data_IF_161783340721
#
_entry.id   IF_161783340721
#
_cell.length_a   1.000
_cell.length_b   1.000
_cell.length_c   1.000
_cell.angle_alpha   90.00
_cell.angle_beta   90.00
_cell.angle_gamma   90.00
#
_symmetry.space_group_name_H-M   'P 1'
#
loop_
_entity.id
_entity.type
_entity.pdbx_description
1 polymer ?
#
# COMPACT_ATOMS: atom_id res chain seq x y z
N UNK A 1 -3.36 -5.19 2.42
CA UNK A 1 -3.80 -3.78 2.85
C UNK A 1 -3.27 -2.96 1.89
N UNK A 2 -3.74 -2.36 1.04
CA UNK A 2 -3.39 -1.21 0.18
C UNK A 2 -3.07 -0.16 0.68
N UNK A 3 -1.85 0.38 -0.08
CA UNK A 3 -0.79 1.43 0.74
C UNK A 3 -0.60 2.23 -0.14
N UNK A 4 -0.65 3.50 0.10
CA UNK A 4 -0.29 4.50 -0.80
C UNK A 4 1.45 5.01 -0.18
N UNK A 5 2.66 5.12 -1.55
CA UNK A 5 3.66 5.36 -1.29
C UNK A 5 3.74 7.04 -1.68
N UNK A 6 4.08 7.60 -0.38
CA UNK A 6 4.36 9.45 -0.70
C UNK A 6 5.62 9.83 -0.63
N UNK A 7 6.58 9.11 -1.91
CA UNK A 7 7.72 9.57 -2.01
C UNK A 7 8.14 11.07 -2.80
N UNK A 8 8.64 12.05 -1.83
CA UNK A 8 8.98 13.15 -1.81
C UNK A 8 9.72 13.29 -2.65
N UNK A 9 9.32 14.12 -3.88
CA UNK A 9 10.25 14.18 -4.55
C UNK A 9 9.43 13.53 -6.02
N UNK A 10 8.32 12.59 -5.84
CA UNK A 10 7.93 11.99 -6.96
C UNK A 10 7.05 12.96 -8.34
N UNK A 11 6.94 12.42 -9.10
CA UNK A 11 5.89 13.03 -10.43
C UNK A 11 4.25 13.05 -9.61
N UNK A 12 3.79 14.57 -9.85
CA UNK A 12 2.44 14.28 -9.66
C UNK A 12 1.33 14.41 -10.98
N UNK A 13 0.59 14.05 -11.25
CA UNK A 13 -0.30 13.27 -12.04
C UNK A 13 -1.92 13.30 -12.00
N UNK A 14 -2.83 14.36 -12.52
CA UNK A 14 -4.23 14.81 -12.53
C UNK A 14 -4.81 13.58 -13.75
N UNK A 15 -5.44 12.96 -13.56
CA UNK A 15 -6.13 11.93 -14.17
C UNK A 15 -5.28 11.41 -15.11
N UNK A 16 -4.34 11.26 -14.68
CA UNK A 16 -2.74 10.88 -16.00
C UNK A 16 -1.73 12.24 -16.97
N UNK A 17 -2.04 13.00 -16.80
CA UNK A 17 -2.01 13.96 -17.39
C UNK A 17 -0.73 14.75 -16.37
N UNK A 18 0.39 15.23 -16.34
CA UNK A 18 1.75 15.39 -15.34
C UNK A 18 1.08 17.25 -14.83
N UNK A 19 0.92 17.16 -13.63
CA UNK A 19 0.63 18.59 -12.84
C UNK A 19 1.40 18.99 -11.76
N UNK A 20 2.38 17.92 -11.94
CA UNK A 20 3.51 18.66 -10.59
C UNK A 20 4.64 17.60 -10.07
N UNK A 21 5.07 18.24 -9.21
CA UNK A 21 6.18 16.90 -8.29
C UNK A 21 5.43 17.32 -6.47
N UNK A 22 5.85 16.43 -5.40
CA UNK A 22 5.35 16.06 -4.44
C UNK A 22 6.78 16.58 -3.63
N UNK A 23 6.25 17.68 -3.23
CA UNK A 23 7.72 18.27 -2.49
C UNK A 23 7.66 18.39 -0.77
N UNK A 24 6.06 18.65 0.06
CA UNK A 24 5.83 18.01 1.23
C UNK A 24 4.73 16.86 1.61
N UNK A 25 4.61 16.38 2.87
CA UNK A 25 3.54 16.22 3.32
C UNK A 25 2.92 16.65 4.54
N UNK A 26 1.86 17.30 4.73
CA UNK A 26 1.24 17.88 6.03
C UNK A 26 0.66 16.61 6.55
N UNK A 27 0.99 16.52 8.03
CA UNK A 27 1.19 15.28 8.98
C UNK A 27 0.02 15.74 10.27
N UNK A 28 -0.86 15.01 10.43
CA UNK A 28 -1.35 15.30 11.90
C UNK A 28 -0.40 14.88 12.84
N UNK A 29 0.19 15.66 13.51
CA UNK A 29 1.60 14.89 14.99
C UNK A 29 0.76 14.26 16.07
N UNK A 30 -0.82 13.97 16.23
CA UNK A 30 -1.41 13.31 17.42
C UNK A 30 -1.92 11.63 16.87
N UNK A 31 -2.77 12.31 15.40
CA UNK A 31 -2.87 10.54 14.55
C UNK A 31 -2.24 10.03 13.87
N UNK A 32 -0.95 10.67 13.74
CA UNK A 32 0.06 10.22 12.39
C UNK A 32 -0.94 10.10 11.31
N UNK A 33 -2.21 10.96 11.11
CA UNK A 33 -2.91 11.04 9.43
C UNK A 33 -1.65 11.73 8.82
N UNK A 34 -1.73 11.66 7.38
CA UNK A 34 -1.32 12.26 6.41
C UNK A 34 -2.50 13.15 5.99
N UNK A 35 -2.84 14.43 5.78
CA UNK A 35 -4.22 15.04 6.01
C UNK A 35 -3.75 15.63 4.47
N UNK A 36 -2.74 16.59 4.01
CA UNK A 36 -2.55 16.70 2.77
C UNK A 36 -0.70 16.87 2.33
N UNK A 37 -1.14 16.78 0.81
CA UNK A 37 -0.07 16.46 -0.05
C UNK A 37 0.22 18.18 -0.95
N UNK A 38 1.64 18.49 -0.46
CA UNK A 38 1.88 19.62 -0.66
C UNK A 38 2.66 19.56 -2.02
N UNK A 39 2.56 20.17 -3.68
CA UNK A 39 2.57 19.77 -4.52
C UNK A 39 3.47 21.20 -5.34
N UNK A 40 4.97 20.97 -6.00
CA UNK A 40 5.16 22.34 -6.33
C UNK A 40 4.67 21.80 -8.04
N UNK A 41 4.01 23.04 -8.38
CA UNK A 41 3.57 22.95 -9.97
C UNK A 41 4.52 24.72 -10.65
N UNK A 42 4.53 24.19 -12.02
CA UNK A 42 5.20 24.76 -13.22
C UNK A 42 6.56 24.83 -13.30
N UNK A 43 7.18 25.26 -14.33
CA UNK A 43 8.71 25.08 -14.85
C UNK A 43 9.32 26.37 -15.17
N UNK A 44 8.14 27.46 -15.28
CA UNK A 44 8.97 28.72 -15.09
C UNK A 44 8.63 29.78 -14.02
N UNK A 45 8.11 29.26 -12.83
CA UNK A 45 7.21 30.15 -11.87
C UNK A 45 6.75 28.93 -10.80
N UNK A 46 7.81 28.18 -10.28
CA UNK A 46 6.68 27.42 -8.74
C UNK A 46 6.11 28.34 -7.96
N UNK A 47 4.76 27.36 -8.56
CA UNK A 47 3.92 27.60 -7.37
C UNK A 47 3.46 25.76 -6.38
N UNK A 48 3.73 26.59 -5.13
CA UNK A 48 3.00 25.49 -4.12
C UNK A 48 1.63 25.35 -3.94
N UNK A 49 1.44 24.08 -4.07
CA UNK A 49 -0.44 23.96 -3.99
C UNK A 49 -0.71 22.79 -3.02
N UNK A 50 -1.96 22.64 -2.18
CA UNK A 50 -2.38 22.16 -1.04
C UNK A 50 -3.36 21.41 -1.58
N UNK A 51 -3.40 19.92 -1.99
CA UNK A 51 -3.99 19.03 -1.77
C UNK A 51 -4.40 17.42 -1.14
N UNK A 52 -6.00 17.88 -0.71
CA UNK A 52 -6.03 16.47 0.07
C UNK A 52 -5.69 15.31 0.09
N UNK A 53 -5.33 14.60 0.74
CA UNK A 53 -4.60 13.08 0.61
C UNK A 53 -6.39 12.36 0.19
N UNK A 54 -6.98 12.49 0.69
CA UNK A 54 -8.54 11.76 -0.16
C UNK A 54 -8.85 12.05 -1.71
N UNK A 55 -7.97 12.72 -1.96
CA UNK A 55 -8.20 12.68 -3.37
C UNK A 55 -7.66 12.33 -4.52
N UNK A 56 -6.67 11.41 -3.41
CA UNK A 56 -5.52 10.11 -4.73
C UNK A 56 -6.21 8.88 -4.53
N UNK A 57 -6.11 9.00 -6.01
CA UNK A 57 -6.37 7.62 -6.86
C UNK A 57 -5.41 6.15 -6.41
N UNK A 58 -3.99 7.16 -7.13
CA UNK A 58 -3.11 5.70 -6.39
C UNK A 58 -1.66 6.78 -6.24
N UNK A 59 -0.75 5.93 -5.33
CA UNK A 59 0.40 6.47 -5.27
C UNK A 59 1.25 5.21 -5.36
N UNK A 60 2.05 5.41 -6.44
CA UNK A 60 2.91 4.30 -6.30
C UNK A 60 4.75 5.07 -6.34
N UNK A 61 5.58 4.59 -6.36
CA UNK A 61 6.73 4.72 -6.31
C UNK A 61 7.54 5.84 -7.65
N UNK A 62 7.26 5.82 -8.80
CA UNK A 62 6.95 6.58 -9.76
C UNK A 62 6.52 8.11 -9.61
N UNK A 63 5.11 8.02 -9.45
CA UNK A 63 3.85 8.77 -9.62
C UNK A 63 3.19 9.08 -8.69
N UNK A 64 2.12 10.24 -7.92
CA UNK A 64 0.97 10.02 -7.22
C UNK A 64 -0.17 10.77 -7.68
N UNK A 65 -0.66 9.63 -8.58
CA UNK A 65 -2.10 10.33 -9.44
C UNK A 65 -3.46 10.61 -8.71
N UNK A 66 -4.05 11.78 -8.87
CA UNK A 66 -5.13 12.25 -8.24
C UNK A 66 -6.27 12.25 -9.04
N UNK A 67 -7.59 11.84 -8.30
CA UNK A 67 -8.71 12.80 -9.13
C UNK A 67 -9.25 13.46 -9.24
N UNK A 68 -8.38 14.80 -9.94
CA UNK A 68 -8.40 15.96 -9.57
C UNK A 68 -8.40 16.40 -11.62
N UNK A 69 -8.77 17.22 -11.66
CA UNK A 69 -9.17 17.81 -13.15
C UNK A 69 -8.11 18.45 -13.08
N UNK A 70 -6.72 18.92 -14.21
CA UNK A 70 -5.92 19.69 -14.40
C UNK A 70 -6.31 21.64 -14.17
N UNK A 71 -7.44 21.89 -14.82
CA UNK A 71 -7.93 23.23 -14.96
C UNK A 71 -8.58 23.56 -13.58
N UNK A 72 -9.51 22.90 -12.22
CA UNK A 72 -9.20 23.11 -11.00
C UNK A 72 -8.33 23.32 -10.43
N UNK A 73 -7.12 22.70 -10.37
CA UNK A 73 -6.06 23.26 -9.78
C UNK A 73 -5.85 24.35 -8.99
N UNK A 74 -5.92 25.45 -10.17
CA UNK A 74 -6.04 26.77 -9.54
C UNK A 74 -7.08 27.08 -8.35
N UNK A 75 -7.79 26.34 -7.81
CA UNK A 75 -9.09 26.60 -6.56
C UNK A 75 -8.28 26.13 -5.87
N UNK A 76 -7.47 25.51 -5.44
CA UNK A 76 -6.47 25.14 -4.44
C UNK A 76 -5.73 25.78 -3.51
N UNK A 77 -5.85 25.62 -2.36
CA UNK A 77 -5.00 26.87 -1.30
C UNK A 77 -3.63 26.85 -2.64
N UNK A 78 -2.84 27.93 -1.95
CA UNK A 78 -1.36 27.87 -2.24
C UNK A 78 -0.68 28.23 -0.85
N UNK A 79 0.38 26.97 -0.93
CA UNK A 79 1.30 27.03 0.42
C UNK A 79 2.39 28.24 0.32
N UNK A 80 2.59 28.66 1.36
CA UNK A 80 3.88 29.08 1.54
C UNK A 80 4.35 28.88 2.75
N UNK A 81 5.74 29.67 3.07
CA UNK A 81 6.02 29.53 4.55
C UNK A 81 6.66 31.00 4.37
N UNK A 82 6.26 31.20 6.11
CA UNK A 82 6.82 32.97 6.43
C UNK A 82 7.56 32.31 7.51
N UNK A 83 8.81 32.89 7.65
CA UNK A 83 9.63 32.94 8.67
C UNK A 83 8.46 34.53 9.97
N UNK A 84 8.64 34.05 11.32
CA UNK A 84 8.09 35.11 11.90
C UNK A 84 9.18 35.28 12.95
N UNK A 85 9.63 36.63 13.67
CA UNK A 85 11.08 36.22 14.55
C UNK A 85 9.91 37.10 15.91
N UNK A 86 9.46 36.60 16.69
CA UNK A 86 8.77 37.02 17.86
C UNK A 86 10.22 37.34 19.16
N UNK A 87 10.48 38.58 19.27
CA UNK A 87 11.43 38.88 20.83
C UNK A 87 10.47 38.05 21.81
N UNK A 88 11.38 37.09 22.53
CA UNK A 88 11.08 36.18 23.55
C UNK A 88 10.61 37.26 24.64
N UNK A 89 9.31 37.43 24.90
CA UNK A 89 8.98 38.67 26.06
C UNK A 89 9.18 37.69 27.39
N UNK A 90 9.09 36.37 27.71
CA UNK A 90 8.94 35.80 28.57
C UNK A 90 10.04 35.41 29.08
N UNK A 91 11.71 35.46 28.91
CA UNK A 91 12.81 36.19 29.27
C UNK A 91 12.84 37.53 29.86
N UNK A 92 12.87 37.38 30.93
CA UNK A 92 12.74 38.76 31.67
C UNK A 92 14.25 38.85 32.27
N UNK A 93 15.43 37.89 31.97
CA UNK A 93 16.70 37.86 32.16
C UNK A 93 17.02 39.09 30.72
N UNK A 94 17.35 40.39 31.02
CA UNK A 94 18.67 41.29 30.58
C UNK A 94 19.41 40.30 30.68
N UNK A 95 20.19 40.07 29.08
CA UNK A 95 21.63 39.92 28.67
C UNK A 95 22.31 41.04 28.59
N UNK A 96 22.88 41.72 29.50
CA UNK A 96 23.62 42.47 29.75
C UNK A 96 25.12 41.52 28.89
N UNK A 97 25.39 41.66 28.12
CA UNK A 97 26.83 41.14 27.14
C UNK A 97 27.94 42.41 27.91
N UNK A 98 28.40 41.34 28.88
CA UNK A 98 29.96 41.63 29.17
C UNK A 98 30.83 41.68 28.04
N UNK A 99 30.98 43.05 27.55
CA UNK A 99 32.40 42.92 26.19
C UNK A 99 33.81 42.43 26.37
N UNK A 100 33.87 41.41 26.75
CA UNK A 100 35.18 41.05 26.93
C UNK A 100 36.26 40.68 25.16
N UNK A 101 35.68 42.15 25.36
CA UNK A 101 36.68 42.63 24.15
C UNK A 101 37.11 43.98 24.23
N UNK A 102 38.42 44.11 24.63
CA UNK A 102 38.66 45.41 25.17
C UNK A 102 39.05 46.00 23.25
N UNK A 103 37.97 46.82 23.11
CA UNK A 103 38.01 48.04 21.78
C UNK A 103 37.61 49.24 22.50
N UNK A 104 38.40 50.11 22.53
CA UNK A 104 38.38 51.26 22.97
C UNK A 104 37.53 52.05 22.19
N UNK A 105 36.11 51.99 22.86
CA UNK A 105 34.86 52.58 21.43
C UNK A 105 34.92 53.98 22.08
N UNK A 106 35.45 55.06 21.86
CA UNK A 106 35.57 56.74 21.96
C UNK A 106 33.78 56.28 21.54
N UNK A 107 33.29 57.44 21.93
CA UNK A 107 31.94 57.95 21.59
C UNK A 107 30.82 56.91 21.85
N UNK A 108 29.73 57.15 22.70
CA UNK A 108 28.65 57.53 22.90
C UNK A 108 27.39 56.66 22.29
N UNK A 109 27.98 55.52 22.00
CA UNK A 109 26.93 54.51 20.98
C UNK A 109 26.25 53.65 22.28
N UNK A 110 24.76 54.32 22.67
CA UNK A 110 24.07 52.75 23.39
C UNK A 110 23.68 51.69 22.13
N UNK A 111 24.37 50.31 22.34
CA UNK A 111 23.87 49.66 21.85
C UNK A 111 22.59 49.68 21.85
N UNK A 112 21.58 49.23 20.88
CA UNK A 112 19.69 48.74 21.20
C UNK A 112 20.24 47.55 21.97
N UNK A 113 19.33 47.04 22.54
CA UNK A 113 19.55 45.77 23.72
C UNK A 113 19.07 44.83 22.44
N UNK A 114 19.57 43.90 22.54
CA UNK A 114 19.54 42.32 21.73
C UNK A 114 18.29 41.73 22.79
N UNK A 115 17.30 41.30 22.09
CA UNK A 115 16.41 40.86 22.50
C UNK A 115 17.21 39.02 21.97
N UNK A 116 16.52 38.05 23.09
CA UNK A 116 16.63 36.75 22.55
C UNK A 116 15.04 36.64 21.62
N UNK A 117 15.28 35.86 20.93
CA UNK A 117 14.03 35.91 19.44
C UNK A 117 13.73 34.60 19.28
N UNK A 118 12.58 34.27 19.27
CA UNK A 118 11.81 32.82 18.74
C UNK A 118 11.62 33.08 17.25
N UNK A 119 12.31 32.10 16.27
CA UNK A 119 11.91 31.99 15.18
C UNK A 119 10.43 30.80 15.17
N UNK A 120 9.20 31.66 14.69
CA UNK A 120 8.33 30.68 14.06
C UNK A 120 8.25 30.58 12.55
N UNK A 121 7.94 29.26 12.49
CA UNK A 121 7.55 29.27 10.80
C UNK A 121 6.34 29.33 10.72
N UNK A 122 5.40 29.61 9.78
CA UNK A 122 3.95 29.44 9.87
C UNK A 122 3.84 29.00 7.91
N UNK A 123 2.85 27.86 8.03
CA UNK A 123 2.50 27.41 6.99
C UNK A 123 1.08 28.24 6.79
N UNK A 124 0.82 29.16 5.66
CA UNK A 124 0.03 29.39 4.83
C UNK A 124 -0.32 28.15 4.29
N UNK A 125 -1.80 27.70 3.83
CA UNK A 125 -2.56 26.84 2.92
C UNK A 125 -2.80 25.64 3.83
N UNK A 126 -2.12 25.39 5.11
CA UNK A 126 -1.97 24.39 6.03
C UNK A 126 -2.40 24.60 7.58
N UNK A 127 -3.28 23.95 8.09
CA UNK A 127 -3.50 24.08 9.16
C UNK A 127 -2.59 24.25 10.20
N UNK A 128 -2.63 25.09 11.27
CA UNK A 128 -1.59 25.34 12.29
C UNK A 128 -1.09 24.26 13.27
N UNK A 129 -1.70 23.67 13.07
CA UNK A 129 -1.73 22.29 14.02
C UNK A 129 -1.02 20.76 13.06
N UNK A 130 -0.97 21.21 12.02
CA UNK A 130 -0.21 20.17 11.08
C UNK A 130 1.50 20.36 11.56
N UNK A 131 2.29 19.13 11.21
CA UNK A 131 3.75 19.11 10.90
C UNK A 131 3.83 18.72 9.60
N UNK A 132 4.45 19.94 8.90
CA UNK A 132 4.69 19.65 7.51
C UNK A 132 5.98 19.22 7.26
N UNK A 133 6.46 18.00 6.94
CA UNK A 133 7.32 17.05 6.41
C UNK A 133 8.05 17.33 5.39
N UNK A 134 9.22 17.38 4.91
CA UNK A 134 10.02 17.25 3.99
C UNK A 134 10.97 15.98 3.54
N UNK A 135 11.12 15.96 2.51
CA UNK A 135 12.65 15.16 1.70
C UNK A 135 14.16 15.89 2.48
N UNK A 136 14.76 15.01 3.77
CA UNK A 136 15.32 15.56 4.53
C UNK A 136 15.09 15.84 6.14
N UNK A 137 13.83 15.63 6.11
CA UNK A 137 13.81 16.08 7.66
C UNK A 137 14.56 14.97 8.57
N UNK A 138 14.96 16.08 9.33
CA UNK A 138 16.34 15.14 10.53
C UNK A 138 15.18 14.13 10.99
N UNK A 139 15.85 12.67 11.75
CA UNK A 139 15.06 11.65 12.32
C UNK A 139 16.19 11.40 13.43
N UNK A 140 15.98 11.68 14.52
CA UNK A 140 16.44 11.35 15.51
C UNK A 140 15.88 10.16 16.66
N UNK A 141 17.31 9.56 17.85
CA UNK A 141 16.86 8.79 18.79
C UNK A 141 17.28 9.89 20.00
N UNK A 142 16.89 9.16 21.33
CA UNK A 142 17.15 9.84 22.30
C UNK A 142 19.28 9.79 22.05
N UNK A 143 19.36 9.24 21.68
CA UNK A 143 21.43 9.18 21.46
C UNK A 143 21.93 9.56 20.44
N UNK A 144 20.80 10.06 19.55
CA UNK A 144 21.43 10.91 17.74
C UNK A 144 20.60 11.17 16.96
N UNK A 145 21.37 11.34 16.12
CA UNK A 145 20.77 11.55 14.40
C UNK A 145 20.91 9.99 13.86
N UNK A 146 19.91 9.33 13.70
CA UNK A 146 19.95 8.20 12.65
C UNK A 146 19.72 7.98 11.13
N UNK A 147 19.33 9.35 10.66
CA UNK A 147 19.07 9.98 9.74
C UNK A 147 18.31 11.03 8.78
N UNK A 148 17.13 10.91 7.78
CA UNK A 148 16.68 11.89 7.32
C UNK A 148 15.81 11.23 6.56
N UNK A 149 14.71 11.61 6.65
CA UNK A 149 13.41 11.27 5.90
C UNK A 149 13.33 11.29 3.99
N UNK A 150 13.04 9.85 3.92
CA UNK A 150 13.18 10.23 2.34
C UNK A 150 11.67 10.10 1.86
N UNK A 151 10.86 9.02 2.31
CA UNK A 151 9.07 8.78 2.02
C UNK A 151 8.50 8.27 2.89
N UNK A 152 7.15 8.50 3.18
CA UNK A 152 6.41 7.97 3.95
C UNK A 152 5.51 6.83 3.31
N UNK A 153 4.94 6.03 3.94
CA UNK A 153 3.77 5.02 3.89
C UNK A 153 2.67 4.90 4.36
N UNK A 154 1.74 4.87 4.01
CA UNK A 154 0.29 5.39 4.65
C UNK A 154 -1.07 4.41 3.78
N UNK A 155 -1.30 4.26 5.18
CA UNK A 155 -2.59 3.18 5.03
C UNK A 155 -3.97 3.64 3.75
N UNK A 156 -4.36 3.23 2.96
CA UNK A 156 -5.09 3.55 2.17
C UNK A 156 -6.70 4.05 2.95
N UNK A 157 -7.04 2.94 3.17
CA UNK A 157 -8.21 3.00 4.10
C UNK A 157 -8.60 4.21 5.32
N UNK A 158 -7.60 4.60 6.12
CA UNK A 158 -7.66 5.47 7.18
C UNK A 158 -6.55 6.37 7.20
N UNK A 159 -5.84 6.99 6.25
CA UNK A 159 -4.94 7.72 5.51
C UNK A 159 -3.38 7.57 6.62
N UNK A 160 -3.94 6.85 7.76
CA UNK A 160 -2.35 6.85 8.99
C UNK A 160 -1.50 6.21 7.94
N UNK A 161 -0.10 7.32 8.46
CA UNK A 161 1.50 6.12 8.29
C UNK A 161 1.68 5.23 9.26
N UNK A 162 1.64 4.13 8.26
CA UNK A 162 2.22 2.94 8.85
C UNK A 162 3.99 2.59 8.74
N UNK A 163 4.65 3.87 8.16
CA UNK A 163 5.70 3.88 7.98
C UNK A 163 6.49 5.01 7.83
N UNK A 164 7.76 4.95 8.26
CA UNK A 164 9.25 6.22 7.43
C UNK A 164 9.75 5.35 6.81
N UNK A 165 10.11 5.92 5.91
CA UNK A 165 11.39 5.39 5.33
C UNK A 165 12.56 6.81 5.53
N UNK A 166 13.76 6.13 6.64
CA UNK A 166 14.64 6.59 6.40
C UNK A 166 16.02 6.43 5.82
N UNK A 167 16.29 7.90 5.14
CA UNK A 167 17.85 7.47 4.41
C UNK A 167 19.17 7.84 5.32
N UNK A 168 20.40 7.23 4.81
CA UNK A 168 21.49 7.47 6.02
C UNK A 168 22.75 7.86 4.89
N UNK A 169 22.24 8.33 4.05
CA UNK A 169 23.22 8.58 2.74
C UNK A 169 23.70 7.79 1.91
N UNK A 170 24.52 7.62 1.05
CA UNK A 170 25.10 6.83 0.23
C UNK A 170 25.59 6.23 0.94
N UNK A 171 26.51 5.68 1.81
CA UNK A 171 27.20 5.11 2.40
C UNK A 171 26.65 3.79 3.52
N UNK A 172 25.65 4.53 4.10
CA UNK A 172 24.71 3.47 5.14
C UNK A 172 23.37 2.75 4.55
N UNK A 173 23.30 1.62 4.77
CA UNK A 173 21.85 1.72 4.30
C UNK A 173 20.55 2.41 5.10
N UNK A 174 19.50 2.85 4.50
CA UNK A 174 18.65 3.06 5.00
C UNK A 174 18.18 2.58 5.65
N UNK A 175 16.33 2.57 6.97
CA UNK A 175 15.93 1.88 7.78
C UNK A 175 14.49 2.17 6.94
N UNK A 176 13.21 1.21 7.47
CA UNK A 176 12.34 1.49 7.88
C UNK A 176 11.74 1.88 8.61
N UNK A 177 10.75 2.45 9.12
CA UNK A 177 10.71 2.73 11.08
C UNK A 177 9.27 2.50 11.15
N UNK A 178 8.37 1.42 11.64
CA UNK A 178 7.15 1.79 12.00
C UNK A 178 6.45 2.83 13.12
N UNK A 179 5.48 3.43 12.72
CA UNK A 179 4.58 4.42 13.07
C UNK A 179 4.42 4.40 14.73
N UNK A 180 4.29 3.19 14.92
CA UNK A 180 4.24 3.14 16.63
C UNK A 180 5.82 3.59 17.34
N UNK A 181 6.92 3.66 16.79
CA UNK A 181 8.29 3.97 17.20
C UNK A 181 8.40 5.53 17.22
N UNK A 182 7.53 6.22 16.44
CA UNK A 182 7.68 7.66 16.32
C UNK A 182 6.95 8.17 17.65
N UNK A 183 7.90 8.37 18.68
CA UNK A 183 7.32 9.15 19.75
C UNK A 183 6.96 10.86 19.51
N UNK A 184 7.33 11.33 18.38
CA UNK A 184 7.35 13.07 18.46
C UNK A 184 7.38 13.32 17.17
N UNK A 185 6.48 13.93 16.08
CA UNK A 185 6.82 14.29 15.09
C UNK A 185 6.83 16.12 15.16
N UNK A 186 8.01 17.08 14.50
CA UNK A 186 8.13 18.30 14.82
C UNK A 186 8.21 19.18 13.54
N UNK A 187 8.50 20.16 13.08
CA UNK A 187 8.36 20.72 12.02
C UNK A 187 9.84 20.43 11.17
N UNK A 188 10.85 20.25 11.82
CA UNK A 188 12.11 19.84 10.87
C UNK A 188 13.00 18.59 11.79
N UNK A 189 12.00 18.27 12.73
CA UNK A 189 12.68 16.83 13.40
C UNK A 189 11.72 15.72 13.71
N UNK A 190 11.86 14.65 13.39
CA UNK A 190 11.15 13.41 13.62
C UNK A 190 12.32 12.51 15.28
N UNK A 191 11.33 12.76 16.25
CA UNK A 191 11.80 11.61 17.05
C UNK A 191 11.34 10.23 17.33
N UNK A 192 12.00 9.01 17.07
CA UNK A 192 11.76 7.87 17.27
C UNK A 192 12.55 7.24 18.76
N UNK A 193 11.96 6.41 19.14
CA UNK A 193 11.64 5.50 20.19
C UNK A 193 12.54 4.21 19.44
N UNK A 194 13.90 3.83 19.91
CA UNK A 194 14.25 2.70 19.39
C UNK A 194 14.56 1.70 20.67
N UNK A 195 13.60 1.03 20.93
CA UNK A 195 13.48 -0.32 22.25
C UNK A 195 14.35 -1.41 21.41
N UNK A 196 14.82 -1.24 20.67
CA UNK A 196 15.79 -2.27 19.67
C UNK A 196 16.65 -2.00 19.19
N UNK A 197 18.43 -2.47 18.64
CA UNK A 197 18.97 -2.24 17.91
C UNK A 197 18.76 -1.45 16.61
N UNK A 198 19.21 -0.39 16.28
CA UNK A 198 19.22 0.07 14.92
C UNK A 198 19.65 -1.46 14.06
N UNK A 199 20.07 -1.84 14.11
CA UNK A 199 20.70 -3.30 13.47
C UNK A 199 19.27 -4.54 12.97
N UNK A 200 18.39 -4.10 14.37
CA UNK A 200 16.94 -5.08 13.40
C UNK A 200 16.70 -4.37 12.82
N UNK A 201 16.17 -3.38 12.54
CA UNK A 201 15.41 -2.59 11.43
C UNK A 201 15.57 -3.33 9.84
N UNK A 202 14.74 -3.02 9.33
CA UNK A 202 14.72 -3.84 8.00
C UNK A 202 15.73 -2.99 7.12
N UNK A 203 17.17 -3.37 6.32
CA UNK A 203 17.78 -2.29 6.16
C UNK A 203 18.21 -2.59 5.02
N UNK A 204 17.48 -1.61 4.37
CA UNK A 204 17.51 -0.45 3.00
C UNK A 204 19.09 -0.76 2.49
N UNK A 205 19.71 -1.56 1.63
CA UNK A 205 20.96 -1.18 1.05
C UNK A 205 20.56 -0.73 -0.70
N UNK A 206 20.48 0.15 -0.74
CA UNK A 206 20.47 0.60 -2.31
C UNK A 206 21.44 -0.52 -2.99
N UNK A 207 20.98 -1.01 -4.03
CA UNK A 207 21.44 -2.40 -4.87
C UNK A 207 21.15 -1.91 -6.38
N UNK A 208 21.53 -1.87 -7.50
CA UNK A 208 21.36 -1.71 -8.57
C UNK A 208 20.39 -2.94 -8.78
N UNK A 209 18.96 -2.67 -9.74
CA UNK A 209 17.80 -3.42 -9.67
C UNK A 209 18.07 -4.59 -10.03
N UNK A 210 19.33 -4.55 -11.33
CA UNK A 210 20.20 -5.97 -11.96
C UNK A 210 20.28 -7.04 -11.06
N UNK A 211 20.82 -6.55 -9.85
CA UNK A 211 21.53 -7.46 -9.10
C UNK A 211 20.21 -8.21 -8.09
N UNK A 212 19.66 -6.82 -8.16
CA UNK A 212 18.13 -7.80 -7.05
C UNK A 212 17.82 -8.80 -7.98
N UNK A 213 17.06 -8.15 -9.15
CA UNK A 213 16.50 -9.33 -10.41
C UNK A 213 16.73 -10.91 -9.96
N UNK A 214 18.66 -10.58 -10.14
CA UNK A 214 19.69 -11.75 -10.60
C UNK A 214 19.05 -13.09 -9.15
N UNK A 215 19.05 -12.46 -7.88
CA UNK A 215 18.91 -12.93 -6.55
C UNK A 215 17.49 -13.50 -6.73
N UNK A 216 16.63 -12.40 -6.86
CA UNK A 216 15.31 -12.88 -6.92
C UNK A 216 14.86 -14.17 -7.60
N UNK A 217 14.95 -13.69 -8.82
CA UNK A 217 14.91 -14.84 -10.01
C UNK A 217 15.64 -16.37 -9.39
N UNK A 218 16.36 -16.49 -8.57
CA UNK A 218 17.10 -17.69 -7.99
C UNK A 218 16.34 -18.51 -6.83
N UNK A 219 16.02 -17.32 -6.24
CA UNK A 219 14.87 -17.93 -5.06
C UNK A 219 13.63 -18.13 -5.54
N UNK A 220 12.95 -17.51 -6.43
CA UNK A 220 11.51 -18.01 -7.08
C UNK A 220 12.17 -19.15 -7.70
N UNK A 221 12.56 -19.59 -8.73
CA UNK A 221 12.86 -20.11 -9.10
C UNK A 221 13.00 -21.57 -9.09
N UNK A 222 13.34 -21.88 -7.65
CA UNK A 222 13.37 -22.70 -7.21
C UNK A 222 12.08 -23.39 -6.16
N UNK A 223 11.15 -22.18 -5.67
CA UNK A 223 10.26 -22.18 -5.36
C UNK A 223 9.08 -22.62 -6.18
N UNK A 224 9.11 -22.01 -7.29
CA UNK A 224 7.90 -22.69 -8.51
C UNK A 224 8.62 -22.22 -9.98
N UNK A 225 8.96 -23.96 -10.23
CA UNK A 225 9.25 -23.48 -11.37
C UNK A 225 8.70 -23.66 -12.62
N UNK A 226 7.12 -23.65 -11.96
CA UNK A 226 6.37 -23.60 -13.43
C UNK A 226 6.02 -22.53 -14.43
N UNK A 227 6.75 -21.55 -13.89
CA UNK A 227 6.61 -20.37 -13.82
C UNK A 227 5.44 -19.45 -14.62
N UNK A 228 4.46 -19.94 -13.33
CA UNK A 228 3.04 -19.25 -13.23
C UNK A 228 2.90 -17.66 -12.79
N UNK A 229 4.07 -17.13 -11.81
CA UNK A 229 4.47 -16.07 -10.97
C UNK A 229 5.00 -14.61 -11.92
N UNK A 230 4.52 -13.79 -12.13
CA UNK A 230 5.16 -12.79 -12.36
C UNK A 230 5.81 -11.95 -11.12
N UNK A 231 6.52 -10.88 -11.37
CA UNK A 231 7.26 -10.25 -10.27
C UNK A 231 7.52 -9.01 -11.22
N UNK A 232 7.02 -7.61 -10.91
CA UNK A 232 7.28 -6.22 -10.70
C UNK A 232 8.30 -5.34 -9.41
N UNK A 233 9.47 -5.17 -9.98
CA UNK A 233 10.09 -4.19 -8.84
C UNK A 233 9.85 -3.05 -9.30
N UNK A 234 9.42 -1.82 -8.31
CA UNK A 234 9.09 -0.59 -8.29
C UNK A 234 9.94 -0.57 -7.04
N UNK A 235 11.21 0.73 -7.48
CA UNK A 235 12.27 1.13 -6.21
C UNK A 235 11.94 0.32 -5.00
N UNK A 236 12.56 -0.99 -4.86
CA UNK A 236 12.85 -1.65 -3.83
C UNK A 236 11.23 -2.60 -2.93
N UNK A 237 9.94 -1.93 -3.62
CA UNK A 237 8.98 -2.60 -3.56
C UNK A 237 8.19 -3.94 -4.72
N UNK A 238 8.63 -5.22 -4.37
CA UNK A 238 8.27 -5.97 -4.85
C UNK A 238 6.70 -6.74 -5.33
N UNK A 239 6.22 -6.62 -6.21
CA UNK A 239 4.68 -7.20 -6.14
C UNK A 239 4.83 -8.29 -6.48
N UNK A 240 4.80 -9.32 -6.25
CA UNK A 240 4.14 -10.88 -6.75
C UNK A 240 2.72 -11.06 -6.99
N UNK A 241 2.36 -11.33 -8.53
CA UNK A 241 0.79 -11.87 -8.99
C UNK A 241 1.15 -13.05 -9.67
N UNK A 242 -0.13 -13.72 -10.21
CA UNK A 242 -0.11 -15.23 -10.82
C UNK A 242 -0.76 -16.48 -9.58
N UNK A 243 -0.16 -17.11 -9.96
CA UNK A 243 -1.21 -18.20 -9.27
C UNK A 243 0.30 -19.37 -8.84
N UNK A 244 0.38 -19.31 -7.25
CA UNK A 244 0.73 -20.63 -6.53
C UNK A 244 0.18 -21.65 -6.43
N UNK A 245 1.38 -22.73 -6.10
CA UNK A 245 0.67 -23.98 -6.41
C UNK A 245 -0.41 -24.14 -5.03
N UNK A 246 0.04 -23.78 -4.13
CA UNK A 246 -0.60 -23.14 -2.35
C UNK A 246 0.18 -22.47 -1.65
N UNK A 247 -1.04 -22.13 -0.15
CA UNK A 247 -0.69 -21.10 0.28
C UNK A 247 0.81 -21.53 0.69
N UNK A 248 1.52 -22.42 1.31
CA UNK A 248 2.61 -22.94 1.76
C UNK A 248 3.59 -22.17 1.23
N UNK A 249 3.61 -22.44 -0.49
CA UNK A 249 4.72 -21.73 -1.45
C UNK A 249 4.14 -20.29 -1.23
N UNK A 250 3.14 -20.06 -1.64
CA UNK A 250 2.20 -18.41 -1.72
C UNK A 250 3.63 -17.91 -0.36
N UNK A 251 3.52 -18.70 0.69
CA UNK A 251 4.60 -17.93 2.38
C UNK A 251 5.70 -17.91 1.97
N UNK A 252 6.55 -19.42 1.14
CA UNK A 252 7.67 -19.49 1.44
C UNK A 252 8.18 -18.32 -0.04
N UNK A 253 7.52 -18.20 -0.53
CA UNK A 253 7.86 -16.58 -2.01
C UNK A 253 8.25 -16.06 -1.44
N UNK A 254 6.78 -14.96 -0.73
CA UNK A 254 7.06 -13.66 0.01
C UNK A 254 8.46 -13.74 1.15
N UNK A 255 8.49 -14.84 1.94
CA UNK A 255 9.36 -14.44 3.23
C UNK A 255 11.24 -14.44 1.94
N UNK A 256 10.80 -15.46 0.89
CA UNK A 256 12.23 -15.89 0.27
C UNK A 256 13.07 -14.59 -0.45
N UNK A 257 11.42 -13.37 -0.87
CA UNK A 257 11.30 -12.11 -1.45
C UNK A 257 12.46 -11.04 -0.32
N UNK A 258 11.30 -11.12 0.90
CA UNK A 258 11.76 -10.51 2.02
C UNK A 258 13.40 -10.63 1.88
N UNK A 259 14.01 -11.56 2.05
CA UNK A 259 15.30 -11.98 2.41
C UNK A 259 16.26 -11.54 1.16
N UNK A 260 15.82 -10.83 0.20
CA UNK A 260 16.70 -10.58 -0.83
C UNK A 260 17.26 -9.19 -0.26
N UNK A 261 18.44 -8.77 0.12
CA UNK A 261 19.04 -7.23 0.04
C UNK A 261 18.62 -6.35 -1.10
N UNK A 262 17.97 -5.48 -1.14
CA UNK A 262 17.50 -4.42 -1.68
C UNK A 262 15.78 -4.07 -2.17
N UNK A 263 15.15 -5.46 -1.13
CA UNK A 263 13.96 -5.46 -1.37
C UNK A 263 12.98 -4.62 0.38
N UNK A 264 12.56 -3.67 -0.12
CA UNK A 264 11.92 -2.81 1.34
C UNK A 264 10.54 -3.15 1.72
N UNK A 265 9.86 -3.79 0.52
CA UNK A 265 8.98 -4.82 1.04
C UNK A 265 8.08 -5.76 -0.24
N UNK A 266 7.14 -6.51 0.09
CA UNK A 266 6.90 -7.74 -0.65
C UNK A 266 5.06 -7.59 -0.75
N UNK A 267 4.51 -7.16 -1.77
CA UNK A 267 3.23 -6.66 -2.20
C UNK A 267 2.64 -8.29 -2.84
N UNK A 268 2.07 -9.55 -1.74
CA UNK A 268 1.83 -10.97 -2.00
C UNK A 268 0.62 -10.82 -2.74
N UNK A 269 0.02 -10.45 -3.85
CA UNK A 269 -1.28 -10.39 -4.34
C UNK A 269 -1.40 -12.16 -5.09
N UNK A 270 -0.25 -12.91 -5.06
CA UNK A 270 -0.73 -14.22 -5.52
C UNK A 270 -1.99 -15.07 -5.22
N UNK A 271 -2.55 -15.98 -6.32
CA UNK A 271 -3.61 -16.63 -5.52
C UNK A 271 -3.07 -18.25 -5.37
N UNK A 272 -4.59 -19.15 -5.31
CA UNK A 272 -3.55 -20.61 -5.39
C UNK A 272 -4.51 -21.50 -5.99
N UNK A 273 -3.95 -22.39 -6.49
CA UNK A 273 -5.00 -23.73 -7.36
C UNK A 273 -5.76 -24.20 -5.91
N UNK A 274 -5.59 -24.31 -5.10
CA UNK A 274 -5.96 -25.10 -3.88
C UNK A 274 -7.13 -23.67 -3.59
N UNK A 275 -7.41 -22.84 -3.64
CA UNK A 275 -8.04 -21.63 -3.18
C UNK A 275 -9.07 -21.71 -4.46
N UNK A 276 -8.37 -21.84 -5.45
CA UNK A 276 -9.53 -21.57 -7.02
C UNK A 276 -10.44 -22.90 -6.91
N UNK A 277 -9.58 -24.03 -6.58
CA UNK A 277 -10.38 -25.15 -6.50
C UNK A 277 -11.69 -25.44 -4.90
N UNK A 278 -11.50 -25.03 -4.32
CA UNK A 278 -12.27 -24.41 -3.31
C UNK A 278 -13.67 -23.25 -3.71
N UNK A 279 -13.03 -22.40 -4.27
CA UNK A 279 -14.58 -21.28 -5.05
C UNK A 279 -15.09 -22.38 -6.35
N UNK A 280 -14.26 -23.20 -7.12
CA UNK A 280 -14.91 -24.00 -7.96
C UNK A 280 -16.04 -25.10 -6.95
N UNK A 281 -15.73 -25.44 -6.12
CA UNK A 281 -16.23 -26.47 -5.64
C UNK A 281 -17.87 -26.11 -4.95
N UNK A 282 -17.26 -24.43 -4.21
CA UNK A 282 -18.81 -23.86 -3.71
C UNK A 282 -19.61 -23.25 -4.56
N UNK A 283 -19.29 -23.34 -5.83
CA UNK A 283 -19.79 -22.37 -6.57
C UNK A 283 -21.09 -23.67 -7.28
N UNK A 284 -20.52 -24.37 -7.59
CA UNK A 284 -20.90 -26.06 -8.20
C UNK A 284 -22.01 -26.56 -7.27
N UNK A 285 -21.73 -26.44 -5.50
CA UNK A 285 -22.56 -27.25 -4.60
C UNK A 285 -23.78 -26.08 -4.28
N UNK A 286 -23.72 -24.92 -4.69
CA UNK A 286 -24.69 -24.03 -5.08
C UNK A 286 -25.73 -23.93 -5.51
N UNK A 287 -25.00 -23.96 -6.95
CA UNK A 287 -25.79 -23.94 -8.21
C UNK A 287 -26.66 -25.04 -8.64
N UNK A 288 -28.22 -25.00 -8.44
CA UNK A 288 -29.64 -26.66 -8.33
C UNK A 288 -29.23 -26.66 -9.95
N UNK A 289 -28.58 -26.92 -10.56
CA UNK A 289 -27.91 -27.47 -11.91
C UNK A 289 -27.19 -28.44 -11.52
N UNK A 290 -26.31 -28.40 -11.00
CA UNK A 290 -24.76 -29.22 -10.19
C UNK A 290 -24.70 -29.65 -8.91
N UNK A 291 -25.76 -29.10 -8.22
CA UNK A 291 -25.64 -29.14 -6.75
C UNK A 291 -26.01 -30.67 -5.98
N UNK A 292 -26.07 -31.64 -7.03
CA UNK A 292 -26.42 -33.20 -6.91
C UNK A 292 -25.48 -34.28 -7.53
N UNK A 293 -24.09 -33.34 -8.21
CA UNK A 293 -23.62 -33.88 -9.55
C UNK A 293 -22.10 -34.86 -9.02
N UNK A 294 -21.93 -36.06 -8.79
CA UNK A 294 -20.64 -36.27 -7.89
C UNK A 294 -19.91 -36.36 -9.06
N UNK A 295 -18.53 -35.20 -9.16
CA UNK A 295 -17.60 -34.31 -9.84
C UNK A 295 -16.45 -34.81 -8.93
N UNK A 296 -15.06 -34.64 -9.36
CA UNK A 296 -14.04 -34.09 -8.77
C UNK A 296 -13.54 -32.88 -9.46
N UNK A 297 -12.99 -31.94 -8.51
CA UNK A 297 -12.25 -30.70 -9.50
C UNK A 297 -10.64 -30.85 -9.05
N UNK A 298 -10.16 -30.21 -10.03
CA UNK A 298 -8.46 -30.59 -10.00
C UNK A 298 -8.18 -28.79 -10.39
N UNK A 299 -7.43 -28.14 -10.03
CA UNK A 299 -6.15 -26.93 -11.04
C UNK A 299 -5.14 -27.07 -10.97
N UNK A 300 -4.73 -26.48 -11.67
CA UNK A 300 -3.18 -26.28 -11.79
C UNK A 300 -2.54 -24.86 -13.01
N UNK A 301 -2.13 -23.89 -12.38
CA UNK A 301 -1.81 -23.18 -12.74
C UNK A 301 -3.30 -21.90 -13.08
N UNK A 302 -4.28 -22.05 -12.46
CA UNK A 302 -5.53 -21.84 -12.80
C UNK A 302 -5.92 -22.48 -13.97
N UNK A 303 -6.07 -23.13 -14.58
CA UNK A 303 -6.21 -24.23 -15.91
C UNK A 303 -7.10 -25.25 -14.95
N UNK A 304 -8.51 -25.41 -14.91
CA UNK A 304 -9.24 -26.16 -14.21
C UNK A 304 -9.67 -27.79 -14.62
N UNK A 305 -9.49 -28.85 -14.37
CA UNK A 305 -10.01 -30.01 -14.93
C UNK A 305 -11.22 -30.40 -14.02
N UNK A 306 -12.53 -30.73 -14.66
CA UNK A 306 -13.34 -30.93 -14.02
C UNK A 306 -13.57 -33.19 -14.56
N UNK A 307 -13.90 -33.91 -13.47
CA UNK A 307 -13.21 -35.41 -13.88
C UNK A 307 -14.92 -35.88 -12.88
N UNK A 308 -15.41 -36.58 -13.87
CA UNK A 308 -16.43 -37.64 -12.94
C UNK A 308 -17.25 -38.13 -13.66
N UNK A 309 -18.44 -38.13 -12.99
CA UNK A 309 -19.86 -38.51 -13.91
C UNK A 309 -20.83 -37.92 -13.80
N UNK A 310 -21.83 -37.56 -14.79
CA UNK A 310 -23.17 -36.94 -14.57
C UNK A 310 -24.46 -37.10 -15.80
N UNK A 311 -25.49 -37.29 -15.22
CA UNK A 311 -26.34 -37.69 -15.53
C UNK A 311 -26.86 -37.42 -17.08
N UNK A 312 -26.51 -35.78 -17.11
CA UNK A 312 -26.85 -35.35 -18.45
C UNK A 312 -25.69 -34.12 -19.16
N UNK A 313 -26.01 -34.30 -20.72
CA UNK A 313 -25.11 -33.09 -21.07
C UNK A 313 -25.15 -31.62 -20.71
N UNK A 314 -26.62 -31.38 -20.00
CA UNK A 314 -26.51 -30.03 -19.05
C UNK A 314 -26.26 -29.89 -18.27
N UNK A 315 -25.70 -30.69 -17.31
CA UNK A 315 -25.13 -30.53 -15.94
C UNK A 315 -23.66 -30.81 -16.57
N UNK A 316 -23.48 -31.11 -17.49
CA UNK A 316 -21.92 -30.85 -17.76
C UNK A 316 -21.63 -29.95 -18.49
N UNK A 317 -22.66 -29.01 -19.27
CA UNK A 317 -21.93 -27.75 -19.69
C UNK A 317 -21.96 -26.69 -18.74
N UNK A 318 -23.48 -27.12 -17.75
CA UNK A 318 -23.37 -26.22 -16.58
C UNK A 318 -22.14 -26.27 -15.88
N UNK A 319 -21.77 -27.02 -15.17
CA UNK A 319 -20.29 -27.44 -14.34
C UNK A 319 -19.30 -26.44 -15.16
N UNK A 320 -19.14 -27.12 -16.36
CA UNK A 320 -18.35 -26.19 -17.31
C UNK A 320 -17.68 -24.64 -16.97
N UNK A 321 -19.49 -24.00 -17.27
CA UNK A 321 -19.63 -22.45 -17.34
C UNK A 321 -19.56 -22.16 -15.90
N UNK A 322 -20.05 -22.58 -14.89
CA UNK A 322 -19.94 -22.15 -13.43
C UNK A 322 -18.24 -22.32 -12.98
N UNK A 323 -17.47 -23.16 -13.51
CA UNK A 323 -15.79 -23.51 -13.40
C UNK A 323 -15.30 -22.13 -13.99
N UNK A 324 -15.54 -21.92 -15.17
CA UNK A 324 -14.76 -21.02 -16.23
C UNK A 324 -15.31 -19.42 -15.52
N UNK A 325 -16.52 -19.29 -15.05
CA UNK A 325 -16.63 -17.88 -13.83
C UNK A 325 -16.06 -17.26 -13.41
N UNK A 326 -14.99 -18.19 -12.32
CA UNK A 326 -14.87 -18.52 -11.12
C UNK A 326 -13.42 -17.58 -11.18
N UNK A 327 -12.69 -16.55 -10.09
CA UNK A 327 -11.78 -15.86 -10.42
C UNK A 327 -10.43 -16.29 -10.36
N UNK A 328 -9.43 -16.11 -11.22
CA UNK A 328 -8.27 -16.92 -11.08
C UNK A 328 -8.40 -18.20 -12.23
N UNK A 329 -9.55 -18.44 -12.75
CA UNK A 329 -9.46 -19.68 -13.73
C UNK A 329 -9.28 -18.79 -15.06
N UNK A 330 -7.88 -19.70 -15.78
CA UNK A 330 -7.87 -19.19 -17.13
C UNK A 330 -8.41 -20.20 -17.90
N UNK A 331 -8.39 -21.47 -17.73
CA UNK A 331 -9.43 -22.52 -18.70
C UNK A 331 -10.00 -23.85 -17.75
N UNK A 332 -10.87 -24.08 -18.51
CA UNK A 332 -11.51 -25.16 -18.30
C UNK A 332 -11.16 -26.57 -19.37
N UNK A 333 -10.88 -27.69 -19.01
CA UNK A 333 -10.77 -28.84 -19.20
C UNK A 333 -12.19 -29.53 -18.96
N UNK A 334 -13.29 -29.86 -19.50
CA UNK A 334 -14.82 -30.40 -19.16
C UNK A 334 -14.18 -32.04 -19.16
N UNK A 335 -13.71 -32.61 -18.43
CA UNK A 335 -13.74 -34.16 -18.74
C UNK A 335 -14.93 -35.00 -18.33
N UNK A 336 -16.19 -34.34 -17.83
CA UNK A 336 -17.30 -35.14 -17.32
C UNK A 336 -17.66 -36.46 -18.47
N UNK A 337 -18.07 -37.40 -18.16
CA UNK A 337 -18.54 -38.47 -18.46
C UNK A 337 -20.24 -38.38 -18.35
N UNK A 338 -20.80 -38.52 -19.45
CA UNK A 338 -22.33 -39.11 -19.69
C UNK A 338 -22.43 -39.92 -18.87
N UNK A 339 -23.19 -40.47 -17.79
CA UNK A 339 -23.23 -41.72 -17.19
C UNK A 339 -24.18 -41.84 -16.37
N UNK A 340 -25.74 -41.96 -16.94
CA UNK A 340 -27.04 -41.68 -15.67
C UNK A 340 -26.90 -43.17 -14.94
N UNK A 341 -27.64 -43.01 -13.88
CA UNK A 341 -27.65 -44.46 -12.77
C UNK A 341 -29.11 -44.68 -12.99
N UNK A 342 -29.34 -44.85 -11.83
CA UNK A 342 -30.61 -45.87 -11.35
C UNK A 342 -31.78 -44.41 -10.63
N UNK A 343 -31.08 -43.64 -10.25
CA UNK A 343 -31.69 -42.30 -9.12
C UNK A 343 -31.86 -41.53 -10.35
N UNK A 344 -31.41 -40.78 -11.85
CA UNK A 344 -31.30 -40.59 -12.81
C UNK A 344 -32.77 -40.36 -13.31
N UNK A 345 -33.53 -41.53 -13.49
CA UNK A 345 -34.92 -41.33 -14.06
C UNK A 345 -35.92 -40.69 -12.62
N UNK A 346 -35.78 -41.01 -11.78
CA UNK A 346 -36.31 -40.22 -10.77
C UNK A 346 -35.96 -38.69 -10.21
N UNK A 347 -34.64 -37.97 -10.55
CA UNK A 347 -34.67 -37.14 -10.53
C UNK A 347 -35.12 -36.18 -11.96
N UNK A 348 -35.25 -36.72 -12.66
CA UNK A 348 -36.27 -36.37 -14.19
C UNK A 348 -37.23 -36.56 -14.26
N UNK A 349 -38.04 -37.02 -13.68
CA UNK A 349 -39.17 -37.75 -13.12
C UNK A 349 -39.98 -36.06 -12.54
N UNK A 350 -40.91 -35.65 -13.35
CA UNK A 350 -41.89 -34.74 -12.99
C UNK A 350 -43.23 -35.60 -13.21
N UNK A 351 -43.39 -35.44 -11.49
CA UNK A 351 -44.94 -35.58 -11.29
C UNK A 351 -46.16 -35.01 -11.79
N UNK A 352 -46.91 -35.76 -12.82
CA UNK A 352 -48.21 -34.83 -12.78
C UNK A 352 -49.32 -35.41 -11.55
N UNK A 353 -50.55 -34.74 -11.59
CA UNK A 353 -51.39 -34.83 -10.62
C UNK A 353 -52.07 -36.32 -11.23
N UNK A 354 -52.20 -37.00 -12.31
CA UNK A 354 -52.50 -37.95 -13.01
C UNK A 354 -51.51 -39.96 -12.01
N UNK A 355 -50.15 -39.17 -11.91
CA UNK A 355 -49.34 -40.15 -11.10
C UNK A 355 -49.77 -40.69 -9.75
N UNK A 356 -50.26 -39.78 -9.08
CA UNK A 356 -50.65 -39.99 -7.58
C UNK A 356 -52.40 -40.61 -7.46
N UNK A 357 -52.61 -41.86 -7.69
CA UNK A 357 -53.81 -42.79 -7.53
C UNK A 357 -54.40 -41.69 -6.59
N UNK A 358 -55.41 -41.00 -6.57
CA UNK A 358 -56.38 -40.55 -5.80
C UNK A 358 -56.38 -41.15 -4.16
N UNK A 359 -55.94 -40.98 -3.45
CA UNK A 359 -56.34 -41.55 -1.90
C UNK A 359 -56.85 -40.60 -1.38
N UNK A 360 -57.72 -40.18 -2.09
CA UNK A 360 -59.01 -39.11 -1.65
C UNK A 360 -60.57 -40.80 -1.72
N UNK A 361 -60.62 -41.95 -0.73
CA UNK A 361 -62.07 -42.38 -0.20
C UNK A 361 -61.68 -42.67 1.36
N UNK A 362 -61.08 -41.41 1.86
CA UNK A 362 -61.71 -41.12 3.19
C UNK A 362 -63.63 -41.63 3.60
N UNK A 363 -63.85 -42.37 3.99
CA UNK A 363 -65.64 -43.12 4.00
C UNK A 363 -66.50 -41.81 4.71
N UNK A 364 -67.35 -41.37 4.45
CA UNK A 364 -68.58 -41.24 4.66
C UNK A 364 -69.70 -41.23 3.81
N UNK A 365 -70.62 -42.21 4.24
CA UNK A 365 -71.72 -42.48 5.83
C UNK A 365 -71.79 -44.28 5.71
#
# INVERSE_FOLDING_TARGET
MDEFNFNIGAVVTCRGDRCGRLTKVAVDPQTAQATDLIIETGVLGSTWLVLPVSAVMRATEEAIDFDIPEDTLRDYPSYREVEYTEPDTLSRRRVITRPEVEHEAHSGMLYPPTFPTVRHRLHEGVSADKAVLERGTEVRTADGAVGHLDHLRVDRETDRITHLVIDRGLLAPGFVVPIQQVRRVQEDVIYIETERDLADYDRYIAREEADIWRDLREHVEELAPDGGITMTLDRGVLRLTGIARNVATKRRLEAASRSVGGIIDVENELDTDTAIVARVVAALAVDPRTELAVLAVASRQGEVRLIGQVDDATIRHAAGAIAAEQPGVVGVRNELEIAPDDATEWLMFRPTREDYPNTGRGRRQ
#
